data_IF_410596939613
#
_entry.id   IF_410596939613
#
_cell.length_a   1.000
_cell.length_b   1.000
_cell.length_c   1.000
_cell.angle_alpha   90.00
_cell.angle_beta   90.00
_cell.angle_gamma   90.00
#
_symmetry.space_group_name_H-M   'P 1'
#
loop_
_entity.id
_entity.type
_entity.pdbx_description
1 polymer ?
#
# COMPACT_ATOMS: atom_id res chain seq x y z
N UNK A 1 -8.78 -8.22 6.04
CA UNK A 1 -8.02 -7.71 6.83
C UNK A 1 -6.59 -7.95 6.35
N UNK A 2 -5.74 -8.54 6.60
CA UNK A 2 -4.81 -9.19 6.84
C UNK A 2 -4.13 -9.27 5.40
N UNK A 3 -5.16 -10.16 4.42
CA UNK A 3 -4.31 -9.62 2.90
C UNK A 3 -3.97 -8.68 2.27
N UNK A 4 -5.06 -7.67 2.58
CA UNK A 4 -4.85 -6.14 2.47
C UNK A 4 -3.80 -5.87 2.86
N UNK A 5 -3.80 -5.51 3.83
CA UNK A 5 -2.50 -5.09 4.62
C UNK A 5 -1.12 -5.44 4.37
N UNK A 6 -0.91 -7.42 4.10
CA UNK A 6 -0.22 -7.50 3.12
C UNK A 6 0.27 -7.24 1.93
N UNK A 7 -0.51 -6.81 1.39
CA UNK A 7 -0.65 -6.29 -0.24
C UNK A 7 0.18 -4.83 0.01
N UNK A 8 0.13 -4.25 0.83
CA UNK A 8 -0.02 -2.82 0.81
C UNK A 8 1.36 -2.63 1.08
N UNK A 9 1.90 -3.33 2.43
CA UNK A 9 3.43 -3.42 3.29
C UNK A 9 4.61 -4.19 2.18
N UNK A 10 3.87 -5.26 1.35
CA UNK A 10 4.63 -5.37 -0.21
C UNK A 10 5.34 -3.93 -0.81
N UNK A 11 3.81 -3.64 -1.09
CA UNK A 11 3.75 -2.66 -2.40
C UNK A 11 4.59 -1.46 -2.34
N UNK A 12 4.52 -1.14 -0.63
CA UNK A 12 5.77 -0.15 -0.17
C UNK A 12 6.78 -0.07 -0.01
N UNK A 13 7.51 -1.22 0.56
CA UNK A 13 8.59 -2.10 0.12
C UNK A 13 9.16 -1.73 -0.79
N UNK A 14 8.46 -2.61 -1.69
CA UNK A 14 9.09 -2.60 -3.29
C UNK A 14 8.91 -1.25 -3.52
N UNK A 15 8.21 -0.40 -3.60
CA UNK A 15 8.50 0.84 -4.14
C UNK A 15 9.98 1.64 -3.94
N UNK A 16 9.86 1.28 -2.57
CA UNK A 16 11.37 2.00 -1.93
C UNK A 16 12.26 1.11 -2.92
N UNK A 17 12.23 0.22 -2.73
CA UNK A 17 13.66 -1.28 -3.37
C UNK A 17 13.32 -0.46 -4.74
N UNK A 18 12.80 -0.05 -5.53
CA UNK A 18 12.56 -0.20 -7.30
C UNK A 18 13.23 1.53 -7.21
N UNK A 19 12.61 2.18 -6.33
CA UNK A 19 13.37 4.15 -6.79
C UNK A 19 14.53 3.94 -6.51
N UNK A 20 15.28 3.13 -5.24
CA UNK A 20 17.21 2.58 -5.42
C UNK A 20 17.87 1.77 -6.64
N UNK A 21 16.68 1.28 -7.23
CA UNK A 21 17.47 0.56 -7.87
C UNK A 21 17.25 1.09 -9.69
N UNK A 22 16.11 2.43 -9.58
CA UNK A 22 16.38 2.88 -10.75
C UNK A 22 17.80 3.98 -10.72
N UNK A 23 17.50 4.86 -9.13
CA UNK A 23 18.98 5.42 -9.16
C UNK A 23 20.34 4.72 -8.92
N UNK A 24 19.96 3.30 -8.67
CA UNK A 24 21.85 3.39 -9.18
C UNK A 24 22.19 2.64 -10.31
N UNK A 25 21.21 2.06 -11.06
CA UNK A 25 21.06 1.45 -12.45
C UNK A 25 21.68 2.75 -13.79
N UNK A 26 20.53 3.52 -13.13
CA UNK A 26 20.96 5.14 -13.66
C UNK A 26 22.28 6.07 -13.83
N UNK A 27 22.54 5.62 -12.82
CA UNK A 27 24.00 6.03 -11.94
C UNK A 27 24.90 5.56 -12.73
N UNK A 28 25.11 4.29 -12.41
CA UNK A 28 26.14 3.37 -12.80
C UNK A 28 25.89 3.64 -14.81
N UNK A 29 25.19 3.31 -15.25
CA UNK A 29 24.99 3.42 -16.67
C UNK A 29 25.41 4.81 -17.58
N UNK A 30 24.80 5.69 -16.61
CA UNK A 30 25.05 7.01 -17.02
C UNK A 30 26.48 7.84 -16.70
N UNK A 31 27.10 7.12 -15.54
CA UNK A 31 28.92 7.69 -15.53
C UNK A 31 29.60 6.84 -16.53
N UNK A 32 29.21 5.35 -16.88
CA UNK A 32 29.62 4.68 -17.99
C UNK A 32 29.24 5.30 -19.73
N UNK A 33 27.96 5.96 -19.87
CA UNK A 33 28.31 6.79 -21.00
C UNK A 33 29.17 7.97 -20.99
N UNK A 34 29.11 8.84 -19.73
CA UNK A 34 30.01 9.63 -19.41
C UNK A 34 31.41 9.61 -19.61
N UNK A 35 31.71 8.70 -19.02
CA UNK A 35 33.15 8.18 -19.15
C UNK A 35 33.55 7.92 -20.49
N UNK A 36 32.61 7.18 -21.19
CA UNK A 36 32.78 6.94 -22.29
C UNK A 36 33.13 7.68 -23.64
N UNK A 37 32.02 8.99 -23.58
CA UNK A 37 32.50 9.88 -24.12
C UNK A 37 33.18 10.83 -24.19
N UNK A 38 33.75 11.26 -23.24
CA UNK A 38 34.86 11.84 -22.66
C UNK A 38 35.78 11.24 -23.13
N UNK A 39 35.97 10.07 -23.15
CA UNK A 39 37.76 9.11 -23.24
C UNK A 39 37.35 9.16 -25.33
N UNK A 40 36.23 9.23 -26.00
CA UNK A 40 36.02 9.43 -27.56
C UNK A 40 36.49 10.98 -27.98
N UNK A 41 35.91 11.66 -26.85
CA UNK A 41 36.03 13.12 -27.34
C UNK A 41 37.81 13.86 -27.45
N UNK A 42 38.34 13.15 -26.17
CA UNK A 42 40.07 13.22 -26.04
C UNK A 42 40.35 12.87 -27.39
N UNK A 43 40.02 11.18 -27.45
CA UNK A 43 41.15 11.09 -28.61
C UNK A 43 40.98 11.14 -30.01
N UNK A 44 39.66 11.86 -30.11
CA UNK A 44 38.81 12.61 -31.74
C UNK A 44 39.84 13.92 -31.77
N UNK A 45 39.87 14.43 -30.35
CA UNK A 45 40.89 16.31 -30.34
C UNK A 45 42.26 16.05 -30.61
N UNK A 46 43.27 14.78 -29.72
CA UNK A 46 43.90 14.60 -29.97
C UNK A 46 44.53 14.46 -31.64
N UNK A 47 43.63 13.34 -32.23
CA UNK A 47 44.14 13.03 -33.71
C UNK A 47 43.61 14.23 -34.49
N UNK A 48 42.75 15.47 -34.11
CA UNK A 48 42.59 16.73 -34.99
C UNK A 48 43.83 17.33 -35.13
N UNK A 49 44.30 17.32 -33.77
CA UNK A 49 45.40 18.50 -33.28
C UNK A 49 46.26 18.19 -33.99
N UNK A 50 46.58 16.33 -33.89
CA UNK A 50 48.06 16.76 -34.24
C UNK A 50 47.72 16.11 -36.07
N UNK A 51 46.84 16.36 -36.32
CA UNK A 51 46.47 15.96 -38.01
C UNK A 51 46.77 14.74 -38.58
N UNK A 52 45.85 14.03 -37.95
CA UNK A 52 45.54 12.53 -38.11
C UNK A 52 47.14 11.93 -37.63
N UNK A 53 47.95 12.47 -36.61
CA UNK A 53 49.01 11.61 -36.08
C UNK A 53 48.39 12.02 -34.30
N UNK A 54 48.80 10.79 -33.47
CA UNK A 54 48.59 11.06 -31.75
C UNK A 54 49.81 11.74 -31.66
N UNK A 55 50.34 12.41 -30.96
CA UNK A 55 51.05 12.76 -29.98
C UNK A 55 50.76 12.60 -29.04
N UNK A 56 51.45 12.15 -28.26
CA UNK A 56 51.12 11.37 -26.38
C UNK A 56 51.44 13.05 -25.83
N UNK A 57 50.32 13.55 -25.15
CA UNK A 57 50.62 14.76 -24.65
C UNK A 57 51.04 14.56 -23.12
N UNK A 58 51.48 15.45 -22.32
CA UNK A 58 52.11 14.81 -20.97
C UNK A 58 51.20 15.61 -19.76
N UNK A 59 49.78 15.23 -20.19
CA UNK A 59 48.44 15.41 -18.72
C UNK A 59 48.59 14.59 -17.89
N UNK A 60 49.06 14.53 -16.62
CA UNK A 60 48.96 13.89 -15.39
C UNK A 60 47.11 13.22 -15.26
N UNK A 61 46.74 11.87 -14.78
CA UNK A 61 45.79 11.40 -15.51
C UNK A 61 45.17 12.19 -13.73
N UNK A 62 43.69 11.86 -14.14
CA UNK A 62 42.87 12.43 -13.15
C UNK A 62 41.81 11.34 -12.69
N UNK A 63 41.17 11.65 -11.53
CA UNK A 63 39.87 10.46 -10.96
C UNK A 63 38.74 10.46 -12.02
N UNK A 64 38.23 11.29 -13.02
CA UNK A 64 37.47 11.24 -14.54
C UNK A 64 38.10 11.43 -15.68
N UNK A 65 39.38 11.81 -15.51
CA UNK A 65 40.36 11.58 -17.26
C UNK A 65 41.26 10.34 -16.91
N UNK A 66 40.74 9.17 -17.59
CA UNK A 66 41.70 8.23 -18.01
C UNK A 66 42.83 8.60 -18.42
N UNK A 67 44.17 7.81 -18.23
CA UNK A 67 45.43 8.63 -19.23
C UNK A 67 44.83 8.15 -20.69
N UNK A 68 45.12 9.17 -21.82
CA UNK A 68 45.22 8.62 -23.23
C UNK A 68 46.27 7.60 -23.15
N UNK A 69 46.16 6.35 -22.93
CA UNK A 69 46.64 4.92 -23.31
C UNK A 69 47.29 5.59 -25.15
N UNK A 70 48.57 4.89 -25.07
CA UNK A 70 49.64 5.57 -26.26
C UNK A 70 49.00 4.28 -27.34
N UNK A 71 48.37 2.82 -26.90
CA UNK A 71 48.02 2.23 -27.37
C UNK A 71 46.70 1.89 -27.47
N UNK A 72 46.03 2.70 -26.70
CA UNK A 72 44.42 3.01 -27.51
C UNK A 72 44.48 4.16 -28.75
N UNK A 73 45.54 4.52 -28.27
CA UNK A 73 45.67 5.53 -29.81
C UNK A 73 45.84 4.60 -30.72
N UNK A 74 47.20 4.26 -30.76
CA UNK A 74 47.76 3.40 -31.89
C UNK A 74 46.53 2.30 -32.30
N UNK A 75 45.75 1.72 -31.79
CA UNK A 75 44.34 0.54 -31.95
C UNK A 75 43.27 1.94 -32.36
N UNK A 76 42.98 2.96 -32.79
CA UNK A 76 42.01 3.66 -32.99
C UNK A 76 41.79 3.54 -34.78
N UNK A 77 40.12 3.31 -34.59
CA UNK A 77 40.10 2.86 -36.10
C UNK A 77 39.52 4.33 -36.46
N UNK A 78 39.63 5.41 -37.16
CA UNK A 78 39.63 6.52 -38.31
C UNK A 78 39.98 6.27 -39.40
N UNK A 79 39.41 7.52 -40.17
CA UNK A 79 39.84 8.20 -40.98
C UNK A 79 39.98 9.52 -41.48
N UNK A 80 40.86 10.25 -41.87
CA UNK A 80 40.64 11.70 -42.31
C UNK A 80 40.26 12.14 -43.70
N UNK A 81 40.23 13.17 -43.99
CA UNK A 81 39.23 13.65 -45.32
C UNK A 81 40.18 15.47 -44.99
N UNK A 82 40.77 15.69 -46.08
CA UNK A 82 41.19 17.02 -46.26
C UNK A 82 40.29 17.88 -46.96
N UNK A 83 39.95 18.97 -45.99
CA UNK A 83 38.54 20.10 -47.12
C UNK A 83 39.27 21.16 -47.54
N UNK A 84 38.46 21.23 -48.57
CA UNK A 84 39.10 22.80 -49.20
C UNK A 84 38.80 23.96 -48.49
N UNK A 85 38.76 25.29 -49.19
CA UNK A 85 37.86 26.61 -48.45
C UNK A 85 36.16 26.70 -48.70
N UNK A 86 35.61 26.18 -49.68
CA UNK A 86 34.89 25.31 -49.99
C UNK A 86 34.19 24.68 -49.43
N UNK A 87 34.78 23.72 -48.98
CA UNK A 87 34.27 22.44 -48.16
C UNK A 87 34.42 21.00 -49.17
N UNK A 88 34.52 21.05 -50.27
CA UNK A 88 34.98 19.78 -50.96
C UNK A 88 36.26 19.32 -50.38
N UNK A 89 36.12 18.02 -50.76
CA UNK A 89 37.11 16.78 -50.51
C UNK A 89 38.26 16.94 -51.39
N UNK A 90 39.64 17.62 -50.83
CA UNK A 90 40.95 16.61 -51.55
C UNK A 90 41.36 16.13 -51.88
N UNK A 91 41.74 15.26 -50.66
CA UNK A 91 41.54 13.84 -50.42
C UNK A 91 41.56 12.96 -49.33
N UNK A 92 41.78 11.84 -48.83
CA UNK A 92 41.11 11.22 -47.68
C UNK A 92 42.13 10.23 -47.31
N UNK A 93 43.07 9.90 -46.24
CA UNK A 93 43.60 9.32 -45.39
C UNK A 93 43.02 8.09 -45.04
N UNK A 94 42.39 6.86 -45.60
CA UNK A 94 41.87 5.82 -44.73
C UNK A 94 43.18 4.26 -44.43
N UNK A 95 44.28 4.95 -44.35
CA UNK A 95 45.21 3.77 -43.70
C UNK A 95 45.00 3.20 -42.59
N UNK A 96 43.98 3.55 -41.37
CA UNK A 96 43.41 3.38 -40.33
C UNK A 96 42.39 2.60 -40.12
N UNK A 97 41.42 2.73 -41.50
CA UNK A 97 40.11 1.65 -41.63
C UNK A 97 40.01 1.00 -42.62
N UNK A 98 39.76 -0.08 -42.60
CA UNK A 98 39.48 -1.41 -43.78
C UNK A 98 37.95 -1.17 -44.01
N UNK A 99 36.89 -1.00 -43.85
CA UNK A 99 35.67 -1.09 -44.12
C UNK A 99 35.09 0.34 -44.69
N UNK A 100 35.94 1.07 -44.87
CA UNK A 100 35.12 2.53 -45.57
C UNK A 100 36.30 2.87 -46.84
N UNK A 101 35.43 2.99 -48.23
CA UNK A 101 36.57 3.23 -49.05
C UNK A 101 36.96 4.97 -49.52
N UNK A 102 37.63 5.51 -50.20
CA UNK A 102 38.08 6.85 -50.47
C UNK A 102 36.99 7.41 -50.98
N UNK A 103 35.74 7.42 -51.76
CA UNK A 103 35.01 8.20 -52.32
C UNK A 103 33.75 7.90 -51.09
N UNK A 104 33.66 7.09 -50.48
CA UNK A 104 32.55 6.71 -48.81
C UNK A 104 33.33 8.01 -48.00
N UNK A 105 34.19 7.89 -48.03
CA UNK A 105 35.26 8.64 -47.01
C UNK A 105 34.97 10.37 -46.87
N UNK A 106 35.25 10.43 -48.63
CA UNK A 106 34.78 11.90 -49.16
C UNK A 106 33.49 12.34 -48.91
N UNK A 107 32.49 11.46 -49.44
CA UNK A 107 31.01 11.85 -49.18
C UNK A 107 30.64 12.06 -47.39
N UNK A 108 31.51 11.34 -46.88
CA UNK A 108 30.92 11.60 -45.12
C UNK A 108 31.16 12.77 -45.01
N UNK A 109 33.14 13.48 -45.39
CA UNK A 109 33.04 14.45 -44.86
C UNK A 109 32.30 15.76 -45.27
N UNK A 110 32.44 15.80 -46.65
CA UNK A 110 30.89 16.65 -47.42
C UNK A 110 29.85 16.64 -46.80
N UNK A 111 29.18 16.14 -46.37
CA UNK A 111 28.28 16.02 -45.58
C UNK A 111 28.09 16.57 -44.26
N UNK A 112 29.44 16.21 -43.61
CA UNK A 112 29.40 16.86 -42.11
C UNK A 112 29.76 18.23 -42.23
N UNK A 113 30.77 18.81 -43.59
CA UNK A 113 30.80 20.07 -43.64
C UNK A 113 29.85 20.57 -43.97
N UNK A 114 28.64 20.24 -44.86
CA UNK A 114 27.79 20.73 -45.24
C UNK A 114 26.61 21.07 -44.36
N UNK A 115 26.37 20.32 -42.90
CA UNK A 115 25.67 20.55 -41.26
C UNK A 115 26.38 21.67 -40.90
N UNK A 116 27.51 22.26 -41.25
CA UNK A 116 28.13 23.45 -40.34
C UNK A 116 28.30 23.08 -38.89
N UNK A 117 28.17 22.38 -38.85
CA UNK A 117 28.63 21.41 -37.44
C UNK A 117 30.11 21.05 -37.55
N UNK A 118 31.21 21.75 -35.86
CA UNK A 118 32.74 21.52 -36.03
C UNK A 118 32.91 19.94 -35.55
N UNK A 119 31.38 19.04 -34.70
CA UNK A 119 31.80 17.92 -34.34
C UNK A 119 30.31 17.39 -34.11
N UNK A 120 29.86 15.92 -34.78
CA UNK A 120 28.61 15.30 -34.95
C UNK A 120 29.23 13.93 -34.80
N UNK A 121 28.17 13.19 -35.52
CA UNK A 121 28.10 11.93 -35.49
C UNK A 121 27.48 11.24 -36.49
N UNK A 122 27.98 10.65 -37.63
CA UNK A 122 27.20 10.23 -38.64
C UNK A 122 27.37 8.60 -39.23
N UNK A 123 26.48 8.38 -38.89
CA UNK A 123 26.20 6.58 -38.64
C UNK A 123 27.09 5.99 -36.96
N UNK A 124 27.72 5.10 -37.71
CA UNK A 124 28.60 4.54 -36.41
C UNK A 124 30.16 5.70 -36.38
N UNK A 125 30.19 6.56 -36.83
CA UNK A 125 31.58 7.92 -36.92
C UNK A 125 31.23 8.89 -35.79
N UNK A 126 31.75 8.94 -34.90
CA UNK A 126 32.19 10.52 -34.45
C UNK A 126 32.86 11.24 -35.06
N UNK A 127 32.97 12.74 -35.27
CA UNK A 127 33.53 13.32 -35.85
C UNK A 127 33.87 14.80 -35.43
N UNK A 128 34.78 15.20 -35.74
CA UNK A 128 35.59 16.59 -35.59
C UNK A 128 36.07 16.85 -36.64
N UNK A 129 35.76 18.34 -37.30
CA UNK A 129 36.20 19.21 -38.45
C UNK A 129 36.89 20.57 -37.82
N UNK A 130 38.29 20.74 -37.89
CA UNK A 130 39.19 21.65 -37.58
C UNK A 130 39.95 22.22 -38.80
N UNK A 131 40.41 23.36 -38.38
CA UNK A 131 41.51 24.04 -39.36
C UNK A 131 42.56 23.68 -39.45
N UNK A 132 43.44 23.21 -40.48
CA UNK A 132 44.58 22.99 -41.02
C UNK A 132 45.76 23.97 -40.27
N UNK A 133 46.81 23.73 -39.84
CA UNK A 133 47.63 24.61 -39.41
C UNK A 133 48.12 25.86 -40.49
N UNK A 134 48.54 24.98 -41.79
CA UNK A 134 48.90 25.99 -43.23
C UNK A 134 47.66 27.02 -43.68
N UNK A 135 46.52 26.69 -42.72
CA UNK A 135 45.62 28.16 -43.22
C UNK A 135 45.03 28.20 -44.84
N UNK A 136 45.17 26.85 -45.21
CA UNK A 136 44.64 26.69 -46.90
C UNK A 136 43.57 25.75 -46.68
N UNK A 137 42.79 25.19 -45.45
CA UNK A 137 41.73 24.13 -45.66
C UNK A 137 41.16 23.93 -43.66
N UNK A 138 40.57 22.73 -44.28
CA UNK A 138 39.96 22.15 -42.60
C UNK A 138 40.68 20.64 -42.94
N UNK A 139 40.50 19.83 -41.73
CA UNK A 139 40.65 18.40 -41.41
C UNK A 139 39.28 18.04 -40.97
N UNK A 140 38.97 16.83 -41.68
CA UNK A 140 37.60 16.20 -40.95
C UNK A 140 38.41 15.05 -40.75
N UNK A 141 38.37 14.28 -38.67
CA UNK A 141 38.69 13.23 -38.52
C UNK A 141 37.38 12.64 -38.01
N UNK A 142 36.99 11.23 -38.65
CA UNK A 142 36.16 10.45 -37.94
C UNK A 142 36.60 9.46 -37.64
N UNK A 143 36.15 8.79 -36.22
CA UNK A 143 36.48 7.55 -35.07
C UNK A 143 35.40 6.92 -35.28
N UNK A 144 35.96 5.91 -35.92
CA UNK A 144 34.68 4.66 -35.52
C UNK A 144 34.65 4.23 -34.06
N UNK A 145 33.28 4.62 -33.45
CA UNK A 145 32.93 4.06 -31.90
C UNK A 145 31.65 3.12 -32.17
N UNK A 146 31.73 2.07 -32.68
CA UNK A 146 31.17 0.99 -32.61
C UNK A 146 31.27 0.24 -31.72
N UNK A 147 32.75 0.06 -31.22
CA UNK A 147 33.29 -0.94 -29.97
C UNK A 147 32.31 -0.41 -28.88
N UNK A 148 32.87 0.89 -28.60
CA UNK A 148 32.71 1.64 -27.68
C UNK A 148 30.89 1.82 -27.22
N UNK A 149 30.27 1.74 -28.43
CA UNK A 149 28.69 1.80 -28.54
C UNK A 149 28.22 0.70 -28.09
N UNK A 150 28.86 -0.87 -28.57
CA UNK A 150 28.73 -2.29 -27.77
C UNK A 150 29.23 -2.43 -26.45
N UNK A 151 29.92 -1.95 -25.88
CA UNK A 151 30.41 -2.20 -24.64
C UNK A 151 29.70 -1.06 -23.68
N UNK A 152 29.07 0.19 -23.74
CA UNK A 152 28.13 0.27 -23.41
C UNK A 152 26.68 0.00 -23.16
N UNK A 153 26.45 -0.99 -24.70
CA UNK A 153 25.43 -1.49 -24.51
C UNK A 153 25.15 -2.90 -23.68
N UNK A 154 26.16 -3.59 -23.72
CA UNK A 154 26.66 -4.74 -23.25
C UNK A 154 26.50 -4.61 -21.53
N UNK A 155 27.24 -3.03 -21.47
CA UNK A 155 26.99 -2.66 -19.17
C UNK A 155 25.98 -2.67 -19.07
N UNK A 156 24.98 -2.04 -20.07
CA UNK A 156 23.34 -1.72 -20.02
C UNK A 156 22.57 -2.91 -20.17
N UNK A 157 23.15 -3.79 -20.54
CA UNK A 157 22.10 -5.34 -20.25
C UNK A 157 22.81 -6.17 -19.02
N UNK A 158 24.01 -6.36 -18.99
CA UNK A 158 24.36 -6.99 -17.81
C UNK A 158 24.09 -6.36 -16.53
N UNK A 159 23.86 -4.76 -16.44
CA UNK A 159 23.31 -4.03 -15.29
C UNK A 159 22.00 -4.40 -15.10
N UNK A 160 20.90 -4.63 -16.29
CA UNK A 160 20.03 -4.64 -16.03
C UNK A 160 19.65 -5.73 -15.73
N UNK A 161 19.98 -6.89 -16.16
CA UNK A 161 19.80 -8.29 -16.31
C UNK A 161 20.26 -8.74 -14.34
N UNK A 162 21.13 -8.36 -13.91
CA UNK A 162 22.21 -7.80 -12.36
C UNK A 162 20.63 -7.58 -11.43
N UNK A 163 20.71 -6.69 -12.13
CA UNK A 163 19.55 -5.14 -11.07
C UNK A 163 17.81 -6.13 -10.98
N UNK A 164 17.64 -6.89 -12.13
CA UNK A 164 16.75 -7.43 -11.88
C UNK A 164 16.39 -9.15 -11.27
N UNK A 165 17.72 -9.64 -11.19
CA UNK A 165 17.94 -10.68 -10.40
C UNK A 165 18.43 -10.16 -9.19
N UNK A 166 18.46 -9.00 -8.51
CA UNK A 166 18.51 -8.81 -6.44
C UNK A 166 17.17 -7.91 -6.70
N UNK A 167 16.57 -7.78 -7.75
CA UNK A 167 14.91 -6.89 -7.49
C UNK A 167 14.10 -8.19 -6.90
N UNK A 168 14.16 -9.23 -7.70
CA UNK A 168 13.51 -10.44 -7.46
C UNK A 168 14.06 -11.20 -6.17
N UNK A 169 15.30 -11.30 -6.08
CA UNK A 169 15.90 -12.08 -4.61
C UNK A 169 15.44 -11.13 -3.65
N UNK A 170 15.26 -9.31 -3.93
CA UNK A 170 14.64 -9.14 -2.75
C UNK A 170 13.42 -8.65 -2.59
N UNK A 171 12.52 -8.96 -3.18
CA UNK A 171 11.21 -9.38 -3.47
C UNK A 171 10.78 -10.65 -2.19
N UNK A 172 11.74 -11.75 -2.57
CA UNK A 172 11.59 -12.75 -2.14
C UNK A 172 11.73 -12.74 -0.88
N UNK A 173 12.62 -12.05 -0.19
CA UNK A 173 13.45 -11.78 0.83
C UNK A 173 12.67 -11.00 1.75
N UNK A 174 11.85 -9.96 1.03
CA UNK A 174 10.64 -9.15 1.60
C UNK A 174 9.57 -9.99 1.95
N UNK A 175 9.18 -11.00 1.19
CA UNK A 175 8.00 -12.02 1.51
C UNK A 175 8.15 -12.81 2.64
N UNK A 176 9.18 -13.36 2.72
CA UNK A 176 9.99 -14.68 3.80
C UNK A 176 9.85 -13.68 4.89
N UNK A 177 10.48 -12.50 4.90
CA UNK A 177 10.51 -12.05 6.36
C UNK A 177 8.91 -11.47 6.66
N UNK A 178 8.33 -10.86 5.71
CA UNK A 178 6.79 -10.77 6.26
C UNK A 178 5.96 -11.69 6.78
N UNK A 179 6.10 -12.88 6.21
CA UNK A 179 5.56 -14.29 6.50
C UNK A 179 6.15 -14.26 7.96
N UNK A 180 7.23 -14.82 8.32
CA UNK A 180 7.92 -14.98 9.58
C UNK A 180 7.88 -13.86 10.52
N UNK A 181 7.61 -13.07 10.57
CA UNK A 181 7.32 -11.52 11.55
C UNK A 181 6.21 -12.04 11.90
N UNK A 182 4.43 -11.90 10.64
CA UNK A 182 3.65 -11.89 10.87
C UNK A 182 2.53 -13.34 11.67
N UNK A 183 3.04 -14.33 11.15
CA UNK A 183 2.96 -15.54 11.81
C UNK A 183 2.83 -15.52 13.16
N UNK A 184 4.12 -15.06 13.76
CA UNK A 184 3.68 -15.52 15.16
C UNK A 184 2.58 -14.41 15.77
N UNK A 185 2.17 -13.19 15.25
CA UNK A 185 0.90 -12.39 15.72
C UNK A 185 -0.22 -12.91 15.49
N UNK A 186 0.14 -13.28 14.19
CA UNK A 186 -1.21 -14.43 14.15
C UNK A 186 -1.62 -15.12 14.63
N UNK A 187 -0.51 -16.22 15.23
CA UNK A 187 -0.89 -17.75 15.88
C UNK A 187 -1.34 -17.00 17.50
N UNK A 188 -0.53 -15.91 18.18
CA UNK A 188 -0.92 -15.11 19.18
C UNK A 188 -1.97 -14.64 19.61
N UNK A 189 -2.52 -13.89 18.29
CA UNK A 189 -3.95 -13.49 17.82
C UNK A 189 -5.52 -14.96 18.31
N UNK A 190 -4.63 -15.60 17.55
CA UNK A 190 -5.65 -16.81 17.42
C UNK A 190 -5.86 -17.59 18.89
N UNK A 191 -4.97 -18.28 19.30
CA UNK A 191 -4.42 -18.41 20.86
C UNK A 191 -5.19 -17.54 21.63
N UNK A 192 -5.14 -16.29 21.78
CA UNK A 192 -6.04 -15.54 22.49
C UNK A 192 -7.47 -15.37 22.40
N UNK A 193 -7.56 -15.78 21.15
CA UNK A 193 -9.70 -15.68 20.85
C UNK A 193 -9.93 -16.81 21.38
N UNK A 194 -8.72 -17.80 20.94
CA UNK A 194 -9.51 -19.18 21.65
C UNK A 194 -9.55 -19.07 23.13
N UNK A 195 -8.67 -18.83 23.68
CA UNK A 195 -8.52 -18.48 25.52
C UNK A 195 -10.16 -17.80 25.57
N UNK A 196 -10.47 -17.04 25.33
CA UNK A 196 -11.69 -16.44 25.31
C UNK A 196 -12.88 -16.81 25.44
N UNK A 197 -12.58 -17.62 24.16
CA UNK A 197 -13.96 -18.52 24.13
C UNK A 197 -13.73 -19.94 25.27
N UNK A 198 -12.91 -20.57 25.65
CA UNK A 198 -12.75 -21.35 26.22
C UNK A 198 -13.23 -20.89 27.99
N UNK A 199 -12.33 -19.79 28.37
CA UNK A 199 -12.62 -18.71 29.70
C UNK A 199 -14.55 -18.91 29.87
N UNK A 200 -14.53 -17.82 28.56
CA UNK A 200 -16.16 -18.29 28.84
C UNK A 200 -17.20 -19.12 28.85
N UNK A 201 -16.64 -20.37 28.50
CA UNK A 201 -17.51 -21.69 29.10
C UNK A 201 -17.23 -21.99 30.47
N UNK A 202 -15.92 -22.14 30.90
CA UNK A 202 -15.78 -22.30 31.71
C UNK A 202 -16.42 -21.11 33.21
N UNK A 203 -16.27 -19.97 32.91
CA UNK A 203 -17.21 -18.90 33.62
C UNK A 203 -18.52 -19.14 33.75
N UNK A 204 -19.31 -19.55 32.51
CA UNK A 204 -20.60 -19.69 33.01
C UNK A 204 -21.30 -21.23 33.60
N UNK A 205 -20.71 -21.88 33.81
CA UNK A 205 -20.84 -23.16 34.93
C UNK A 205 -21.15 -22.56 36.11
N UNK A 206 -19.41 -21.69 36.97
CA UNK A 206 -19.77 -21.57 38.34
C UNK A 206 -20.69 -20.04 38.28
N UNK A 207 -21.26 -19.39 37.20
CA UNK A 207 -22.41 -18.84 37.90
C UNK A 207 -23.78 -18.80 37.54
N UNK A 208 -23.95 -20.48 36.92
CA UNK A 208 -25.45 -20.86 37.04
C UNK A 208 -25.24 -21.89 38.37
N UNK A 209 -23.98 -22.19 38.97
CA UNK A 209 -23.91 -22.71 40.19
C UNK A 209 -24.65 -21.77 41.46
N UNK A 210 -23.97 -20.25 41.25
CA UNK A 210 -24.55 -19.33 42.06
C UNK A 210 -25.64 -18.69 41.88
N UNK A 211 -25.93 -19.03 40.72
CA UNK A 211 -27.77 -18.36 40.35
C UNK A 211 -28.59 -19.88 40.97
N UNK A 212 -28.11 -20.63 40.58
CA UNK A 212 -29.14 -21.97 41.52
C UNK A 212 -29.28 -22.00 42.97
N UNK A 213 -27.76 -21.98 43.99
CA UNK A 213 -27.52 -21.13 45.04
C UNK A 213 -28.33 -20.30 46.01
N UNK A 214 -28.37 -19.08 44.90
CA UNK A 214 -29.16 -17.72 45.65
C UNK A 214 -30.99 -18.15 45.23
N UNK A 215 -31.35 -19.05 44.24
CA UNK A 215 -32.66 -19.26 44.43
C UNK A 215 -33.18 -19.75 45.53
N UNK A 216 -31.95 -21.18 45.85
CA UNK A 216 -32.28 -21.70 46.57
C UNK A 216 -32.53 -21.56 48.18
N UNK A 217 -31.74 -20.59 48.29
CA UNK A 217 -31.39 -19.78 49.44
C UNK A 217 -32.89 -19.14 50.04
N UNK A 218 -33.53 -17.91 48.51
CA UNK A 218 -34.83 -17.67 48.95
C UNK A 218 -36.05 -18.71 48.41
N UNK A 219 -35.97 -19.83 48.23
CA UNK A 219 -36.90 -20.57 48.71
C UNK A 219 -36.81 -21.19 49.97
N UNK A 220 -36.07 -21.49 50.61
CA UNK A 220 -36.21 -21.79 52.22
C UNK A 220 -35.97 -20.71 53.05
N UNK A 221 -35.35 -19.26 52.87
CA UNK A 221 -36.04 -18.34 53.80
C UNK A 221 -36.58 -17.01 53.47
N UNK A 222 -37.08 -17.19 52.44
CA UNK A 222 -37.73 -15.66 51.15
C UNK A 222 -36.38 -14.75 50.97
N UNK A 223 -36.99 -13.72 49.80
CA UNK A 223 -36.17 -13.04 49.83
C UNK A 223 -35.14 -11.88 50.17
N UNK A 224 -34.04 -12.10 50.19
CA UNK A 224 -33.64 -11.32 50.74
C UNK A 224 -32.57 -9.56 50.17
N UNK A 225 -32.57 -9.06 50.64
CA UNK A 225 -31.64 -8.17 50.15
C UNK A 225 -30.09 -8.41 49.37
N UNK A 226 -29.68 -9.21 49.96
CA UNK A 226 -28.41 -10.15 49.66
C UNK A 226 -28.61 -11.15 48.38
N UNK A 227 -29.74 -11.96 48.42
CA UNK A 227 -30.01 -13.03 47.79
C UNK A 227 -30.21 -12.19 46.52
N UNK A 228 -31.54 -10.99 46.32
CA UNK A 228 -31.54 -10.50 45.36
C UNK A 228 -30.09 -9.46 44.46
N UNK A 229 -29.48 -9.07 45.37
CA UNK A 229 -27.90 -8.45 44.87
C UNK A 229 -27.31 -9.21 44.20
N UNK A 230 -27.25 -10.74 44.65
CA UNK A 230 -26.18 -11.61 44.22
C UNK A 230 -27.12 -12.63 42.75
N UNK A 231 -28.12 -12.10 42.74
CA UNK A 231 -29.03 -12.61 41.88
C UNK A 231 -28.75 -11.40 40.48
N UNK A 232 -28.89 -10.18 40.27
CA UNK A 232 -28.65 -9.34 40.07
C UNK A 232 -26.94 -9.18 39.11
N UNK A 233 -26.21 -8.94 40.05
CA UNK A 233 -25.13 -9.51 39.90
C UNK A 233 -24.25 -10.76 38.80
N UNK A 234 -24.75 -12.10 39.24
CA UNK A 234 -24.69 -13.03 38.67
C UNK A 234 -25.40 -12.65 36.87
N UNK A 235 -26.96 -12.23 36.78
CA UNK A 235 -27.38 -11.95 35.86
C UNK A 235 -26.31 -11.38 34.79
N UNK A 236 -25.76 -10.12 35.77
CA UNK A 236 -24.86 -9.09 34.96
C UNK A 236 -23.41 -9.91 34.26
N UNK A 237 -23.25 -10.73 34.81
CA UNK A 237 -21.97 -11.24 34.82
C UNK A 237 -22.55 -12.49 33.63
N UNK A 238 -23.44 -13.29 33.81
CA UNK A 238 -23.95 -13.97 32.85
C UNK A 238 -24.26 -13.33 31.17
N UNK A 239 -24.53 -12.15 31.35
CA UNK A 239 -24.76 -11.29 30.14
C UNK A 239 -23.40 -10.61 29.63
N UNK A 240 -22.38 -10.37 30.63
CA UNK A 240 -21.18 -9.74 30.40
C UNK A 240 -20.25 -11.18 29.44
N UNK A 241 -20.41 -12.33 29.70
CA UNK A 241 -19.70 -13.48 29.39
C UNK A 241 -20.48 -13.55 27.95
N UNK A 242 -21.66 -13.93 28.15
CA UNK A 242 -22.48 -14.02 26.91
C UNK A 242 -21.81 -12.72 25.19
N UNK A 243 -22.14 -12.16 25.82
CA UNK A 243 -21.48 -10.56 24.74
C UNK A 243 -20.27 -10.47 24.70
N UNK A 244 -18.99 -11.67 25.28
CA UNK A 244 -17.88 -11.48 24.89
C UNK A 244 -17.51 -12.74 24.23
N UNK A 245 -18.35 -13.63 24.65
CA UNK A 245 -18.19 -14.93 23.62
C UNK A 245 -19.03 -14.48 22.49
N UNK A 246 -19.93 -14.52 22.52
CA UNK A 246 -20.45 -13.67 20.65
C UNK A 246 -19.92 -12.63 19.90
N UNK A 247 -18.70 -11.71 20.69
CA UNK A 247 -18.01 -11.25 20.07
C UNK A 247 -16.65 -11.79 19.28
N UNK A 248 -16.13 -12.98 20.18
CA UNK A 248 -14.98 -13.60 20.09
C UNK A 248 -15.62 -14.81 18.91
N UNK A 249 -16.86 -14.95 18.49
CA UNK A 249 -16.83 -15.69 17.82
C UNK A 249 -17.10 -14.92 16.33
N UNK A 250 -18.01 -13.95 16.41
CA UNK A 250 -17.40 -12.47 15.36
C UNK A 250 -16.52 -12.34 14.89
N UNK A 251 -15.35 -12.09 15.69
CA UNK A 251 -13.84 -12.32 15.06
C UNK A 251 -13.31 -13.68 14.67
N UNK A 252 -14.21 -14.40 14.55
CA UNK A 252 -13.78 -15.97 14.31
C UNK A 252 -13.55 -16.53 12.67
N UNK A 253 -14.39 -15.60 12.24
CA UNK A 253 -15.14 -15.98 10.66
C UNK A 253 -15.34 -17.51 10.74
N UNK A 254 -15.69 -18.13 11.56
CA UNK A 254 -15.52 -19.73 11.80
C UNK A 254 -16.81 -20.52 11.77
N UNK A 255 -17.87 -19.87 11.69
CA UNK A 255 -18.90 -19.51 10.97
C UNK A 255 -19.33 -18.94 10.60
N UNK A 256 -19.31 -19.06 8.98
CA UNK A 256 -20.35 -17.94 8.42
C UNK A 256 -21.50 -18.62 8.15
N UNK A 257 -23.31 -17.86 9.27
CA UNK A 257 -24.07 -18.79 9.18
C UNK A 257 -24.27 -18.50 7.76
N UNK A 258 -24.95 -20.02 7.19
CA UNK A 258 -25.36 -19.67 5.92
C UNK A 258 -26.22 -18.26 5.58
N UNK A 259 -25.97 -17.54 4.96
CA UNK A 259 -26.52 -16.22 4.74
C UNK A 259 -27.72 -16.25 3.73
N UNK A 260 -28.90 -16.48 4.49
CA UNK A 260 -30.34 -16.20 3.52
C UNK A 260 -30.68 -15.09 3.27
N UNK A 261 -31.62 -15.37 2.54
CA UNK A 261 -32.43 -13.59 1.65
C UNK A 261 -33.62 -13.47 3.24
N UNK A 262 -33.46 -12.68 3.67
CA UNK A 262 -34.75 -12.48 4.90
C UNK A 262 -35.67 -11.07 4.19
N UNK A 263 -36.90 -11.11 4.82
CA UNK A 263 -36.75 -10.17 5.14
C UNK A 263 -36.71 -9.09 5.89
N UNK A 264 -36.39 -7.77 5.99
CA UNK A 264 -35.45 -7.15 6.76
C UNK A 264 -36.72 -6.20 7.60
N UNK A 265 -37.60 -6.14 6.72
CA UNK A 265 -38.91 -5.17 7.18
C UNK A 265 -39.68 -6.03 8.29
N UNK A 266 -40.07 -7.25 8.16
CA UNK A 266 -40.79 -8.09 8.69
C UNK A 266 -39.91 -8.12 10.61
N UNK A 267 -38.58 -8.40 10.04
CA UNK A 267 -37.77 -9.02 11.36
C UNK A 267 -37.87 -7.75 12.32
N UNK A 268 -37.42 -6.51 11.37
CA UNK A 268 -36.95 -5.40 12.48
C UNK A 268 -38.33 -4.56 12.91
N UNK A 269 -40.06 -4.93 12.49
CA UNK A 269 -40.84 -4.92 13.25
C UNK A 269 -41.28 -5.79 14.66
N UNK A 270 -40.75 -6.74 13.98
CA UNK A 270 -40.83 -7.75 15.29
C UNK A 270 -40.03 -7.75 16.24
N UNK A 271 -39.01 -7.06 16.12
CA UNK A 271 -37.59 -6.47 16.92
C UNK A 271 -38.35 -5.60 18.05
N UNK A 272 -39.11 -4.26 16.65
CA UNK A 272 -39.62 -3.09 17.48
C UNK A 272 -40.41 -3.57 18.41
N UNK A 273 -41.48 -4.28 18.11
CA UNK A 273 -42.79 -4.58 19.06
C UNK A 273 -42.48 -4.62 20.26
N UNK A 274 -41.05 -5.83 20.66
CA UNK A 274 -40.81 -6.49 22.02
C UNK A 274 -40.06 -4.98 22.75
N UNK A 275 -40.03 -3.77 22.15
CA UNK A 275 -39.41 -2.73 23.20
C UNK A 275 -40.57 -1.72 23.24
N UNK A 276 -41.65 -1.70 23.06
CA UNK A 276 -42.69 -1.15 23.05
C UNK A 276 -43.18 -0.77 24.83
N UNK A 277 -43.29 -1.71 25.52
CA UNK A 277 -43.73 -1.89 27.11
C UNK A 277 -42.17 -1.35 28.13
N UNK A 278 -40.88 -1.73 27.43
CA UNK A 278 -39.96 -1.34 27.96
C UNK A 278 -39.70 0.65 27.85
N UNK A 279 -40.24 1.06 26.88
CA UNK A 279 -40.28 2.35 26.54
C UNK A 279 -41.16 2.88 27.53
N UNK A 280 -42.56 2.37 26.94
CA UNK A 280 -43.88 3.17 27.94
C UNK A 280 -43.70 3.17 29.21
N UNK A 281 -42.81 1.76 29.72
CA UNK A 281 -42.57 1.18 31.25
C UNK A 281 -41.27 3.06 31.74
N UNK A 282 -40.63 3.04 30.83
CA UNK A 282 -39.75 4.44 31.16
C UNK A 282 -39.90 5.65 30.48
N UNK A 283 -41.30 6.26 30.51
CA UNK A 283 -41.99 7.41 30.21
C UNK A 283 -41.77 7.66 28.52
N UNK A 284 -41.44 7.24 27.70
CA UNK A 284 -41.08 7.32 26.39
C UNK A 284 -41.92 6.54 25.32
N UNK A 285 -42.17 7.25 24.62
CA UNK A 285 -42.78 6.91 23.51
C UNK A 285 -41.63 6.29 21.74
N UNK A 286 -42.46 5.27 21.70
CA UNK A 286 -41.93 4.16 20.37
C UNK A 286 -42.16 4.59 18.92
N UNK A 287 -41.67 5.90 18.09
CA UNK A 287 -42.27 5.69 16.74
C UNK A 287 -41.44 4.33 15.92
N UNK A 288 -42.22 4.25 14.80
CA UNK A 288 -41.97 3.24 13.73
C UNK A 288 -42.27 3.95 12.54
N UNK A 289 -41.33 3.82 11.57
CA UNK A 289 -41.40 4.59 10.04
C UNK A 289 -40.52 2.81 9.58
N UNK A 290 -41.46 2.01 8.74
CA UNK A 290 -40.44 0.60 7.84
C UNK A 290 -41.18 0.84 7.15
N UNK A 291 -39.95 0.85 5.70
CA UNK A 291 -40.40 0.51 4.39
C UNK A 291 -40.73 -1.05 4.28
N UNK A 292 -41.81 -1.04 3.59
CA UNK A 292 -42.13 -2.59 3.77
C UNK A 292 -41.54 -3.42 2.21
N UNK A 293 -41.32 -4.95 3.04
CA UNK A 293 -40.29 -5.59 1.38
C UNK A 293 -39.26 -5.46 1.40
N UNK A 294 -38.44 -4.73 1.97
CA UNK A 294 -37.06 -4.76 1.89
C UNK A 294 -36.13 -6.00 2.58
N UNK A 295 -35.53 -6.25 1.47
CA UNK A 295 -34.68 -7.85 2.16
C UNK A 295 -33.14 -7.92 1.77
N UNK A 296 -32.40 -8.15 2.91
CA UNK A 296 -30.74 -8.51 2.84
C UNK A 296 -30.32 -9.84 3.48
N UNK A 297 -29.22 -10.09 2.88
CA UNK A 297 -28.56 -11.49 2.90
C UNK A 297 -27.85 -11.51 4.64
N UNK A 298 -28.48 -12.25 5.27
CA UNK A 298 -28.04 -12.35 6.98
C UNK A 298 -28.55 -13.36 7.18
N UNK A 299 -28.71 -13.47 8.95
CA UNK A 299 -29.22 -13.97 9.39
C UNK A 299 -30.56 -13.42 11.03
N UNK A 300 -31.70 -14.07 10.54
CA UNK A 300 -32.61 -13.45 11.20
C UNK A 300 -32.08 -13.02 13.05
N UNK A 301 -31.26 -13.55 12.96
CA UNK A 301 -30.71 -13.48 14.99
C UNK A 301 -29.85 -12.57 14.78
N UNK A 302 -28.97 -12.12 13.96
CA UNK A 302 -28.21 -10.84 13.50
C UNK A 302 -28.96 -9.72 13.57
N UNK A 303 -29.63 -9.58 12.98
CA UNK A 303 -30.85 -8.62 12.75
C UNK A 303 -31.88 -8.27 13.95
N UNK A 304 -32.00 -9.34 14.35
CA UNK A 304 -32.46 -9.03 15.91
C UNK A 304 -31.98 -8.42 17.29
N UNK A 305 -30.82 -9.26 17.12
CA UNK A 305 -29.61 -8.44 17.87
C UNK A 305 -29.44 -7.08 18.12
N UNK A 306 -29.21 -7.21 16.51
CA UNK A 306 -28.55 -5.45 15.88
C UNK A 306 -29.56 -4.43 16.42
N UNK A 307 -31.04 -4.71 15.90
CA UNK A 307 -32.41 -3.70 16.51
C UNK A 307 -32.51 -3.77 17.85
N UNK A 308 -32.59 -5.00 18.78
CA UNK A 308 -32.60 -4.56 20.03
C UNK A 308 -31.12 -4.14 20.68
N UNK A 309 -30.28 -4.27 20.23
CA UNK A 309 -29.12 -3.27 20.96
C UNK A 309 -28.90 -1.94 21.05
N UNK A 310 -29.92 -1.72 19.57
CA UNK A 310 -29.49 0.10 19.30
C UNK A 310 -31.58 0.21 19.87
N UNK A 311 -32.40 -0.33 20.06
CA UNK A 311 -33.45 0.66 20.87
C UNK A 311 -33.14 0.37 22.59
N UNK A 312 -32.22 -0.57 23.22
CA UNK A 312 -31.85 -1.07 24.60
C UNK A 312 -31.09 0.15 24.76
N UNK A 313 -30.37 0.76 24.04
CA UNK A 313 -29.29 2.15 24.05
C UNK A 313 -30.47 3.45 24.14
N UNK A 314 -31.08 3.04 23.21
CA UNK A 314 -32.17 4.42 23.10
C UNK A 314 -32.78 4.39 24.33
N UNK A 315 -33.40 3.12 25.02
CA UNK A 315 -34.15 3.32 26.05
C UNK A 315 -33.28 4.16 27.31
N UNK A 316 -32.47 3.21 27.32
CA UNK A 316 -31.25 3.63 28.40
C UNK A 316 -30.49 4.81 28.46
N UNK A 317 -30.63 5.87 27.22
CA UNK A 317 -29.78 7.05 27.13
C UNK A 317 -30.47 8.11 26.81
N UNK A 318 -32.18 7.86 26.73
CA UNK A 318 -33.33 8.83 26.15
C UNK A 318 -33.36 10.08 27.61
N UNK A 319 -33.84 11.36 26.84
CA UNK A 319 -34.35 12.11 27.77
C UNK A 319 -35.44 11.63 28.68
N UNK A 320 -36.19 11.84 29.67
CA UNK A 320 -37.34 11.11 30.50
C UNK A 320 -38.64 12.10 28.84
N UNK A 321 -39.32 11.48 29.06
CA UNK A 321 -40.58 12.24 28.15
C UNK A 321 -40.33 12.35 26.96
N UNK A 322 -39.30 12.09 26.83
CA UNK A 322 -38.71 11.65 24.69
C UNK A 322 -39.31 10.96 24.17
N UNK A 323 -39.07 11.05 22.09
CA UNK A 323 -39.84 10.10 21.72
C UNK A 323 -38.54 9.13 21.17
N UNK A 324 -38.24 8.11 20.92
CA UNK A 324 -38.09 7.34 19.94
C UNK A 324 -38.30 7.08 18.44
N UNK A 325 -37.51 7.43 17.54
CA UNK A 325 -37.53 7.03 16.08
C UNK A 325 -36.56 6.08 15.44
N UNK A 326 -37.54 5.13 15.20
CA UNK A 326 -36.95 3.88 14.59
C UNK A 326 -37.55 4.04 13.24
N UNK A 327 -36.44 4.13 12.11
CA UNK A 327 -36.53 4.18 10.45
C UNK A 327 -35.71 3.04 9.76
N UNK A 328 -36.73 2.06 9.10
CA UNK A 328 -35.69 1.78 7.63
C UNK A 328 -36.23 2.02 6.60
N UNK A 329 -35.61 2.52 5.88
CA UNK A 329 -35.83 3.00 4.44
C UNK A 329 -34.56 2.56 3.41
N UNK A 330 -34.83 2.30 2.29
CA UNK A 330 -33.91 2.51 0.58
C UNK A 330 -33.74 3.58 0.84
N UNK A 331 -31.83 3.97 0.78
CA UNK A 331 -31.31 5.25 0.37
C UNK A 331 -30.68 4.61 -0.62
N UNK A 332 -31.16 4.34 -1.85
CA UNK A 332 -30.84 4.31 -3.10
C UNK A 332 -29.92 2.84 -3.21
N UNK A 333 -29.03 2.54 -3.55
CA UNK A 333 -28.09 1.35 -3.41
C UNK A 333 -28.30 0.32 -2.16
N UNK A 334 -28.21 1.05 -1.02
CA UNK A 334 -28.17 0.99 0.49
C UNK A 334 -29.91 0.60 0.94
N UNK A 335 -29.85 0.20 1.94
CA UNK A 335 -30.99 -0.23 3.22
C UNK A 335 -30.50 0.17 4.42
N UNK A 336 -30.95 1.85 4.67
CA UNK A 336 -30.76 2.42 6.20
C UNK A 336 -31.27 2.31 7.14
N UNK A 337 -31.13 1.66 8.29
CA UNK A 337 -31.86 1.10 9.45
C UNK A 337 -31.27 2.39 10.50
N UNK A 338 -32.53 3.40 10.97
CA UNK A 338 -31.73 4.40 11.70
C UNK A 338 -32.40 4.24 12.59
N UNK A 339 -32.04 4.63 13.93
CA UNK A 339 -32.47 4.80 15.21
C UNK A 339 -32.30 6.03 16.11
N UNK A 340 -33.14 6.78 16.29
CA UNK A 340 -32.79 8.07 16.80
C UNK A 340 -33.88 8.48 18.19
N UNK A 341 -32.80 9.24 19.01
CA UNK A 341 -33.34 9.20 20.43
C UNK A 341 -32.81 10.93 20.81
N UNK A 342 -33.08 11.49 22.12
CA UNK A 342 -32.82 13.12 22.37
C UNK A 342 -32.43 12.26 23.44
N UNK A 343 -30.92 12.83 23.71
CA UNK A 343 -29.94 12.50 25.10
C UNK A 343 -29.53 13.99 25.94
N UNK A 344 -29.61 13.55 27.29
CA UNK A 344 -29.79 14.53 28.15
C UNK A 344 -28.20 15.46 28.00
N UNK A 345 -27.43 14.74 27.43
CA UNK A 345 -25.80 15.01 27.30
C UNK A 345 -25.29 15.10 26.26
N UNK A 346 -24.73 15.44 25.48
CA UNK A 346 -23.82 15.53 23.98
C UNK A 346 -22.96 15.01 23.94
N UNK A 347 -22.89 13.56 23.33
CA UNK A 347 -22.04 12.84 22.99
C UNK A 347 -20.40 13.49 22.62
N UNK A 348 -19.36 13.28 23.60
CA UNK A 348 -18.32 14.27 23.06
C UNK A 348 -17.49 13.07 22.13
N UNK A 349 -17.12 12.26 22.24
CA UNK A 349 -16.27 11.07 21.50
C UNK A 349 -17.16 10.49 20.89
N UNK A 350 -18.02 10.68 19.62
CA UNK A 350 -19.02 9.39 18.83
C UNK A 350 -18.44 8.31 18.39
N UNK A 351 -16.68 8.69 18.02
CA UNK A 351 -16.25 7.20 17.30
C UNK A 351 -16.10 6.26 18.21
N UNK A 352 -15.70 6.42 19.50
CA UNK A 352 -14.89 5.84 20.55
C UNK A 352 -16.42 4.80 20.96
N UNK A 353 -17.80 5.31 20.78
CA UNK A 353 -18.80 4.47 21.63
C UNK A 353 -18.81 3.60 20.85
N UNK A 354 -17.92 2.73 19.86
CA UNK A 354 -17.99 1.68 18.88
C UNK A 354 -17.06 1.38 19.92
N UNK A 355 -15.78 1.48 20.75
CA UNK A 355 -14.86 0.91 21.27
C UNK A 355 -15.23 -0.02 22.35
N UNK A 356 -14.79 -1.27 22.43
CA UNK A 356 -15.00 -2.18 23.37
C UNK A 356 -14.86 -1.45 25.09
N UNK A 357 -15.72 -2.19 25.75
CA UNK A 357 -15.71 -1.40 26.75
C UNK A 357 -16.01 0.35 26.86
N UNK A 358 -15.78 0.88 25.93
CA UNK A 358 -16.16 2.63 26.33
C UNK A 358 -17.07 3.13 26.21
N UNK A 359 -17.44 4.07 27.80
CA UNK A 359 -18.37 4.36 27.97
C UNK A 359 -18.27 5.85 28.30
N UNK A 360 -19.23 6.85 27.83
CA UNK A 360 -19.12 8.27 27.74
C UNK A 360 -18.95 9.11 29.85
N UNK A 361 -18.16 9.86 29.94
CA UNK A 361 -17.90 10.15 31.22
C UNK A 361 -19.60 10.20 32.06
N UNK A 362 -20.59 10.85 30.94
CA UNK A 362 -22.14 10.92 32.16
C UNK A 362 -22.36 9.99 31.84
N UNK A 363 -22.20 8.89 31.18
CA UNK A 363 -22.97 7.53 31.47
C UNK A 363 -22.31 6.52 32.69
N UNK A 364 -21.10 7.12 33.05
CA UNK A 364 -20.23 6.48 34.52
C UNK A 364 -21.16 6.21 35.50
N UNK A 365 -21.94 7.04 35.87
CA UNK A 365 -22.33 7.74 37.01
C UNK A 365 -23.67 6.84 37.32
N UNK A 366 -24.60 6.67 36.51
CA UNK A 366 -25.87 6.33 36.44
C UNK A 366 -25.76 4.66 37.12
N UNK A 367 -26.97 4.66 38.22
CA UNK A 367 -26.49 3.32 38.95
C UNK A 367 -28.14 2.52 37.66
N UNK A 368 -27.41 1.84 36.90
CA UNK A 368 -28.10 0.89 35.47
C UNK A 368 -26.97 1.19 34.20
N UNK A 369 -26.10 1.45 34.00
CA UNK A 369 -25.59 2.11 32.53
C UNK A 369 -24.94 0.31 32.22
N UNK A 370 -24.78 0.63 30.92
CA UNK A 370 -24.50 -0.97 30.05
C UNK A 370 -23.17 -1.44 30.28
N UNK A 371 -22.89 -1.97 29.87
CA UNK A 371 -21.36 -2.91 29.89
C UNK A 371 -19.93 -2.04 28.67
N UNK A 372 -21.09 -1.51 27.98
CA UNK A 372 -19.95 -0.71 26.95
C UNK A 372 -19.50 -1.67 26.18
N UNK A 373 -20.25 -2.89 26.05
CA UNK A 373 -20.42 -3.69 24.83
C UNK A 373 -21.27 -3.71 23.38
N UNK A 374 -22.56 -3.21 23.77
CA UNK A 374 -23.79 -3.27 23.01
C UNK A 374 -23.43 -2.95 21.33
N UNK A 375 -22.94 -1.70 21.18
CA UNK A 375 -22.46 -0.39 19.89
C UNK A 375 -21.30 -1.57 19.32
N UNK A 376 -20.22 -2.10 20.34
CA UNK A 376 -19.12 -2.53 19.51
C UNK A 376 -19.44 -4.10 18.83
N UNK A 377 -20.46 -4.72 19.21
CA UNK A 377 -21.27 -6.23 18.50
C UNK A 377 -22.08 -5.41 17.37
N UNK A 378 -23.25 -4.24 17.85
CA UNK A 378 -23.91 -3.82 16.46
C UNK A 378 -23.02 -3.70 15.59
N UNK A 379 -21.92 -2.96 15.75
CA UNK A 379 -20.66 -3.11 14.91
C UNK A 379 -20.77 -4.00 13.87
N UNK A 380 -19.93 -5.36 14.68
CA UNK A 380 -19.16 -6.50 14.29
C UNK A 380 -20.85 -6.81 13.75
N UNK A 381 -22.14 -7.08 14.02
CA UNK A 381 -23.21 -7.65 13.67
C UNK A 381 -23.56 -7.19 12.20
N UNK A 382 -23.46 -5.45 12.01
CA UNK A 382 -23.41 -4.39 10.76
C UNK A 382 -22.63 -4.80 9.69
N UNK A 383 -20.91 -5.16 10.29
CA UNK A 383 -20.08 -5.50 8.98
C UNK A 383 -20.00 -7.29 8.61
N UNK A 384 -20.90 -7.64 9.26
CA UNK A 384 -21.13 -9.38 8.79
C UNK A 384 -22.32 -9.07 8.15
N UNK A 385 -23.27 -8.79 7.70
CA UNK A 385 -24.29 -8.89 7.06
C UNK A 385 -23.57 -7.71 5.91
#
# INVERSE_FOLDING_TARGET
MLKTLRRKFVVTAMAAVTALFLVLLGGINGVNVFLSSRNTDMLLLALTEGEGTIRPGREAPGLFRPPLDADAALSAVYFTVRLDGAGEAVGADISRISSVTEAEAEQYAEKAAASGERAGREGRFKYRIARTRDGEGSLAVFLDVSDERRAILTVAALSLLAGAGCWLAALLAVMLLYRRATRPIAESMARQKQFITDAGHEIKTPLAIIRANADALELHQGETRWSRNIRGQTERLDMLTKRLLALAKLDEGSAKPEKTELDLSALTEAAASQFAEPAEAAGLSLGTEIEPGLRLNGTPEAVTELVGILLDNAVKYSEPGSAIALRLSREGAHILLRVQNRSAAPVAEPERLFDRFYRGDAARTQSGGGTGLGLAIARALAESM
#
